data_IF_457193309893
#
_entry.id   IF_457193309893
#
_cell.length_a   1.000
_cell.length_b   1.000
_cell.length_c   1.000
_cell.angle_alpha   90.00
_cell.angle_beta   90.00
_cell.angle_gamma   90.00
#
_symmetry.space_group_name_H-M   'P 1'
#
loop_
_entity.id
_entity.type
_entity.pdbx_description
1 polymer ?
#
# COMPACT_ATOMS: atom_id res chain seq x y z
N UNK A 1 2.46 -7.92 -16.93
CA UNK A 1 3.23 -6.75 -16.00
C UNK A 1 2.00 -5.98 -14.82
N UNK A 2 1.79 -6.30 -13.92
CA UNK A 2 0.99 -5.48 -13.07
C UNK A 2 0.92 -4.22 -13.18
N UNK A 3 -0.06 -3.14 -13.86
CA UNK A 3 0.25 -2.01 -13.59
C UNK A 3 0.68 -1.59 -11.58
N UNK A 4 1.30 -0.73 -11.04
CA UNK A 4 1.46 -0.21 -9.56
C UNK A 4 0.62 0.97 -9.52
N UNK A 5 -0.91 0.17 -9.33
CA UNK A 5 -1.66 1.31 -9.26
C UNK A 5 -2.94 1.45 -7.94
N UNK A 6 -2.31 0.87 -6.68
CA UNK A 6 -2.54 0.83 -5.88
C UNK A 6 -1.91 1.62 -4.51
N UNK A 7 -2.27 2.58 -3.90
CA UNK A 7 -1.86 3.54 -2.41
C UNK A 7 -0.85 2.17 -1.80
N UNK A 8 -0.92 1.30 -2.02
CA UNK A 8 0.48 0.43 -1.25
C UNK A 8 1.25 0.26 -1.40
N UNK A 9 1.69 -0.14 -2.91
CA UNK A 9 2.38 -0.74 -4.34
C UNK A 9 2.81 0.84 -4.57
N UNK A 10 2.32 1.67 -5.07
CA UNK A 10 2.81 2.82 -5.35
C UNK A 10 3.69 3.21 -4.19
N UNK A 11 3.31 3.44 -2.91
CA UNK A 11 3.90 3.73 -1.37
C UNK A 11 5.13 2.84 -1.57
N UNK A 12 5.50 1.66 -1.83
CA UNK A 12 6.55 0.49 -1.13
C UNK A 12 7.93 0.72 -2.69
N UNK A 13 6.90 1.26 -3.91
CA UNK A 13 7.44 1.49 -5.07
C UNK A 13 8.75 2.81 -4.99
N UNK A 14 7.99 3.45 -4.11
CA UNK A 14 8.32 5.11 -3.71
C UNK A 14 9.67 4.96 -3.04
N UNK A 15 8.95 3.64 -1.80
CA UNK A 15 10.96 3.72 -1.17
C UNK A 15 11.73 3.14 -1.65
N UNK A 16 11.41 2.01 -2.81
CA UNK A 16 12.33 1.27 -3.64
C UNK A 16 12.88 1.73 -4.65
N UNK A 17 12.42 3.14 -4.85
CA UNK A 17 13.62 3.55 -6.39
C UNK A 17 13.94 4.84 -5.53
N UNK A 18 13.68 5.25 -4.14
CA UNK A 18 14.92 6.58 -3.69
C UNK A 18 15.81 5.30 -3.06
N UNK A 19 16.26 4.04 -3.05
CA UNK A 19 16.94 3.36 -2.49
C UNK A 19 18.15 3.49 -3.40
N UNK A 20 18.02 3.57 -4.73
CA UNK A 20 18.96 3.50 -5.37
C UNK A 20 19.74 5.03 -5.79
N UNK A 21 19.75 5.80 -5.05
CA UNK A 21 20.30 7.55 -4.37
C UNK A 21 20.89 6.82 -3.30
N UNK A 22 22.00 6.59 -3.39
CA UNK A 22 23.14 5.87 -2.31
C UNK A 22 24.32 6.64 -1.67
N UNK A 23 23.99 6.46 -0.22
CA UNK A 23 25.32 7.19 0.04
C UNK A 23 24.87 8.26 0.66
N UNK A 24 23.52 8.89 0.84
CA UNK A 24 23.45 10.28 1.04
C UNK A 24 23.18 10.47 3.02
N UNK A 25 22.78 9.64 3.59
CA UNK A 25 22.70 8.95 5.05
C UNK A 25 23.75 7.72 5.72
N UNK A 26 24.64 7.58 5.56
CA UNK A 26 24.94 6.65 6.22
C UNK A 26 25.94 6.36 7.21
N UNK A 27 25.85 8.49 7.48
CA UNK A 27 26.35 8.85 8.98
C UNK A 27 25.31 8.94 10.11
N UNK A 28 24.48 9.07 9.63
CA UNK A 28 23.22 8.75 10.83
C UNK A 28 22.93 7.67 10.58
N UNK A 29 23.34 6.19 9.99
CA UNK A 29 23.84 5.06 10.43
C UNK A 29 24.47 4.45 11.28
N UNK A 30 25.35 4.98 11.74
CA UNK A 30 26.57 4.73 12.16
C UNK A 30 27.14 4.65 13.16
N UNK A 31 25.50 4.95 14.21
CA UNK A 31 25.66 4.36 15.51
C UNK A 31 24.92 3.22 15.53
N UNK A 32 24.75 2.45 14.21
CA UNK A 32 24.60 0.90 14.10
C UNK A 32 25.60 -0.33 14.45
N UNK A 33 26.65 0.51 13.99
CA UNK A 33 27.89 -0.07 13.85
C UNK A 33 28.46 -0.13 15.53
N UNK A 34 28.07 0.84 16.24
CA UNK A 34 27.95 0.61 17.91
C UNK A 34 27.52 -0.40 18.55
N UNK A 35 26.43 -0.69 17.99
CA UNK A 35 25.27 -1.88 18.19
C UNK A 35 25.59 -2.90 17.55
N UNK A 36 26.72 -3.27 17.01
CA UNK A 36 27.10 -4.87 16.40
C UNK A 36 26.49 -5.11 15.15
N UNK A 37 25.96 -4.02 14.60
CA UNK A 37 25.20 -4.25 13.37
C UNK A 37 25.70 -3.42 11.79
N UNK A 38 27.05 -4.33 11.71
CA UNK A 38 27.40 -3.79 10.27
C UNK A 38 27.46 -4.55 9.07
N UNK A 39 25.98 -5.06 8.80
CA UNK A 39 25.16 -5.73 7.94
C UNK A 39 24.80 -4.53 6.77
N UNK A 40 25.33 -4.57 5.73
CA UNK A 40 25.28 -3.49 4.37
C UNK A 40 24.10 -3.70 3.99
N UNK A 41 22.91 -4.90 4.15
CA UNK A 41 22.10 -4.35 3.91
C UNK A 41 20.79 -3.88 4.71
N UNK A 42 21.33 -3.93 6.07
CA UNK A 42 20.75 -3.14 7.31
C UNK A 42 20.90 -1.90 7.38
N UNK A 43 22.12 -2.01 7.08
CA UNK A 43 22.79 -0.17 6.62
C UNK A 43 21.64 0.70 5.16
N UNK A 44 21.96 -0.02 4.53
CA UNK A 44 21.41 0.22 3.26
C UNK A 44 19.58 0.34 3.89
N UNK A 45 18.54 -0.33 4.48
CA UNK A 45 17.33 -0.28 5.11
C UNK A 45 17.19 0.66 5.98
N UNK A 46 18.58 1.05 7.04
CA UNK A 46 18.59 2.16 8.01
C UNK A 46 18.60 3.68 7.00
N UNK A 47 19.45 3.78 6.12
CA UNK A 47 19.55 5.12 4.98
C UNK A 47 18.24 5.39 4.42
N UNK A 48 17.37 4.31 4.10
CA UNK A 48 16.50 4.16 3.22
C UNK A 48 15.21 5.05 4.44
N UNK A 49 15.00 4.55 5.63
CA UNK A 49 14.15 4.70 6.68
C UNK A 49 14.84 6.60 6.97
N UNK A 50 16.13 6.91 7.26
CA UNK A 50 16.66 8.34 7.49
C UNK A 50 16.19 9.32 6.36
N UNK A 51 16.07 8.73 5.25
CA UNK A 51 15.82 9.66 4.35
C UNK A 51 14.61 9.75 3.76
N UNK A 52 13.48 9.27 4.26
CA UNK A 52 12.09 9.07 3.88
C UNK A 52 11.95 9.65 5.30
N UNK A 53 11.78 9.60 6.30
CA UNK A 53 11.62 10.37 7.41
C UNK A 53 12.04 11.88 7.08
N UNK A 54 13.64 11.98 6.97
CA UNK A 54 13.62 13.54 6.70
C UNK A 54 13.40 13.83 5.64
N UNK A 55 12.94 13.37 3.78
CA UNK A 55 12.21 13.86 3.79
C UNK A 55 10.68 14.85 3.47
N UNK A 56 9.97 13.79 4.44
CA UNK A 56 8.58 14.03 4.81
C UNK A 56 8.73 15.43 6.17
N UNK A 57 9.26 15.36 6.81
CA UNK A 57 9.93 16.28 7.62
C UNK A 57 10.39 17.76 7.26
N UNK A 58 11.04 17.59 6.45
CA UNK A 58 11.93 19.32 5.85
C UNK A 58 10.44 20.15 4.89
N UNK A 59 9.19 19.05 5.03
CA UNK A 59 8.35 20.02 4.02
C UNK A 59 7.81 20.65 5.23
N UNK A 60 8.22 22.01 5.47
CA UNK A 60 7.81 22.95 6.93
C UNK A 60 6.28 23.75 6.57
N UNK A 61 5.41 22.47 5.95
CA UNK A 61 4.27 23.30 5.65
C UNK A 61 2.83 23.01 5.36
N UNK A 62 3.23 21.38 5.52
CA UNK A 62 1.89 20.58 5.02
C UNK A 62 1.86 19.16 5.80
N UNK A 63 1.02 18.95 6.81
CA UNK A 63 0.62 17.41 7.08
C UNK A 63 2.28 16.69 7.86
N UNK A 64 2.11 16.48 9.04
CA UNK A 64 3.03 15.77 9.81
C UNK A 64 3.00 14.45 8.96
N UNK A 65 3.70 13.45 8.89
CA UNK A 65 3.37 11.94 8.16
C UNK A 65 2.07 11.20 8.85
N UNK A 66 1.01 11.09 7.84
CA UNK A 66 0.04 10.57 8.45
C UNK A 66 0.13 8.94 8.70
N UNK A 67 -0.52 8.35 9.95
CA UNK A 67 -0.12 7.36 10.67
C UNK A 67 0.30 5.69 9.62
N UNK A 68 -1.02 6.09 8.53
CA UNK A 68 -1.33 5.08 7.08
C UNK A 68 0.59 4.95 6.78
N UNK A 69 0.70 6.45 6.55
CA UNK A 69 2.47 6.44 5.87
C UNK A 69 3.40 5.83 6.93
N UNK A 70 3.08 5.88 8.13
CA UNK A 70 4.03 5.33 9.33
C UNK A 70 3.76 3.86 9.52
N UNK A 71 2.66 3.19 9.46
CA UNK A 71 1.94 1.72 9.61
C UNK A 71 2.87 1.25 8.14
N UNK A 72 2.55 1.30 6.79
CA UNK A 72 3.35 0.66 5.65
C UNK A 72 5.39 0.91 5.80
N UNK A 73 5.68 2.13 6.31
CA UNK A 73 6.81 2.51 6.55
C UNK A 73 7.56 0.99 7.17
N UNK A 74 7.18 1.03 8.33
CA UNK A 74 6.86 0.13 9.72
C UNK A 74 6.84 -1.80 8.62
N UNK A 75 5.76 -1.43 8.30
CA UNK A 75 5.55 -3.03 7.52
C UNK A 75 6.86 -3.25 6.64
N UNK A 76 6.88 -2.18 5.85
CA UNK A 76 8.16 -2.05 4.59
C UNK A 76 9.59 -2.62 5.31
N UNK A 77 9.72 -1.89 6.47
CA UNK A 77 11.44 -2.31 7.17
C UNK A 77 10.98 -3.86 7.88
N UNK A 78 10.10 -4.08 8.63
CA UNK A 78 9.68 -4.80 8.95
C UNK A 78 10.19 -6.71 7.91
N UNK A 79 9.56 -6.72 6.86
CA UNK A 79 9.48 -7.14 5.88
C UNK A 79 10.56 -7.06 5.18
N UNK A 80 12.07 -5.83 4.86
CA UNK A 80 13.14 -6.60 4.11
C UNK A 80 13.97 -6.76 5.31
N UNK A 81 13.58 -7.02 6.60
CA UNK A 81 14.43 -7.30 7.77
C UNK A 81 13.98 -8.78 7.88
N UNK A 82 13.38 -9.15 7.72
CA UNK A 82 12.45 -10.79 7.40
C UNK A 82 13.27 -11.55 6.76
N UNK A 83 13.01 -10.74 5.30
CA UNK A 83 13.96 -11.51 4.67
C UNK A 83 15.08 -11.67 4.18
N UNK A 84 15.65 -10.41 4.76
CA UNK A 84 17.32 -10.24 4.64
C UNK A 84 18.20 -11.63 5.84
N UNK A 85 17.05 -11.92 7.53
CA UNK A 85 17.50 -12.16 8.28
C UNK A 85 16.89 -13.33 8.74
N UNK A 86 16.18 -14.03 7.64
CA UNK A 86 16.05 -15.53 7.33
C UNK A 86 15.01 -16.06 8.06
N UNK A 87 13.75 -14.79 8.26
CA UNK A 87 12.95 -14.84 9.83
C UNK A 87 13.26 -15.30 10.80
N UNK A 88 14.49 -15.00 11.32
CA UNK A 88 14.74 -14.90 12.61
C UNK A 88 14.17 -13.75 13.56
N UNK A 89 13.20 -14.23 14.15
CA UNK A 89 12.50 -13.23 14.91
C UNK A 89 13.25 -12.38 15.63
N UNK A 90 13.74 -12.82 16.71
CA UNK A 90 14.71 -12.34 17.54
C UNK A 90 16.09 -11.06 16.78
N UNK A 91 16.23 -11.96 15.70
CA UNK A 91 17.39 -10.97 15.22
C UNK A 91 16.62 -9.67 14.79
N UNK A 92 15.47 -9.85 13.78
CA UNK A 92 14.46 -8.96 13.66
C UNK A 92 14.07 -7.79 14.60
N UNK A 93 13.52 -8.49 15.63
CA UNK A 93 13.00 -7.58 17.06
C UNK A 93 13.74 -6.17 17.13
N UNK A 94 15.20 -6.98 17.11
CA UNK A 94 16.72 -6.12 18.00
C UNK A 94 16.79 -5.52 17.21
N UNK A 95 16.82 -5.78 15.60
CA UNK A 95 17.29 -4.22 14.64
C UNK A 95 16.48 -3.41 14.45
N UNK A 96 15.25 -4.09 14.71
CA UNK A 96 14.23 -2.96 14.47
C UNK A 96 14.15 -2.00 15.62
N UNK A 97 14.39 -2.57 16.84
CA UNK A 97 14.53 -1.76 18.02
C UNK A 97 15.94 -0.58 18.15
N UNK A 98 17.05 -0.87 17.44
CA UNK A 98 17.76 -0.48 17.13
C UNK A 98 17.97 0.78 16.30
N UNK A 99 16.86 0.45 15.26
CA UNK A 99 16.59 1.50 14.63
C UNK A 99 16.11 2.62 15.19
N UNK A 100 14.61 2.17 15.79
CA UNK A 100 14.32 3.39 16.79
C UNK A 100 15.36 3.80 17.99
N UNK A 101 16.54 3.06 18.01
CA UNK A 101 17.46 3.76 19.14
C UNK A 101 18.11 4.65 18.05
N UNK A 102 18.24 4.31 17.33
CA UNK A 102 19.22 5.60 16.19
C UNK A 102 18.43 6.60 15.71
N UNK A 103 17.12 6.57 15.55
CA UNK A 103 16.62 7.73 15.13
C UNK A 103 16.78 9.10 16.30
N UNK A 104 16.80 8.85 17.40
CA UNK A 104 16.80 8.95 18.75
C UNK A 104 18.39 9.95 19.04
N UNK A 105 18.94 10.09 18.07
CA UNK A 105 20.19 10.17 18.07
C UNK A 105 19.89 11.28 16.38
N UNK A 106 19.16 10.44 15.33
CA UNK A 106 19.10 11.40 14.09
C UNK A 106 18.17 12.99 14.36
N UNK A 107 17.66 12.53 14.95
CA UNK A 107 16.16 13.76 15.09
C UNK A 107 15.96 14.08 16.63
N UNK A 108 15.81 15.66 16.15
CA UNK A 108 15.78 16.15 17.92
C UNK A 108 14.50 17.00 17.93
N UNK A 109 13.98 17.85 19.32
CA UNK A 109 12.59 17.90 19.78
C UNK A 109 11.69 17.08 19.00
N UNK A 110 10.43 17.67 18.38
CA UNK A 110 9.17 16.80 17.99
C UNK A 110 9.59 15.92 17.30
N UNK A 111 10.09 16.47 16.44
CA UNK A 111 10.93 15.46 14.90
C UNK A 111 11.14 14.31 15.69
N UNK A 112 11.85 14.31 16.77
CA UNK A 112 12.62 13.16 17.02
C UNK A 112 11.21 12.21 17.88
N UNK A 113 10.09 12.23 18.87
CA UNK A 113 9.20 12.02 18.99
C UNK A 113 8.24 11.22 18.27
N UNK A 114 8.07 11.96 17.00
CA UNK A 114 7.79 11.67 15.64
C UNK A 114 8.14 10.43 15.23
N UNK A 115 9.17 11.05 14.87
CA UNK A 115 10.11 9.78 13.64
C UNK A 115 10.28 8.54 14.52
N UNK A 116 10.38 8.50 16.04
CA UNK A 116 10.39 7.42 16.99
C UNK A 116 9.35 6.52 17.19
N UNK A 117 7.67 7.37 17.39
CA UNK A 117 6.86 6.85 17.46
C UNK A 117 6.02 6.61 15.56
N UNK A 118 6.96 6.83 14.67
CA UNK A 118 6.50 6.62 13.20
C UNK A 118 7.24 5.01 13.09
N UNK A 119 7.64 4.00 13.81
CA UNK A 119 8.45 3.29 13.69
C UNK A 119 7.84 2.31 15.11
N UNK A 120 6.07 1.92 14.57
CA UNK A 120 5.42 1.43 15.29
C UNK A 120 6.11 0.40 16.19
N UNK A 121 5.76 -0.02 17.12
CA UNK A 121 6.07 -1.75 17.94
C UNK A 121 5.22 -2.68 17.21
N UNK A 122 6.26 -3.89 16.69
CA UNK A 122 5.57 -4.75 15.59
C UNK A 122 5.82 -6.02 16.81
N UNK A 123 6.14 -5.82 17.81
CA UNK A 123 6.68 -6.88 18.39
C UNK A 123 5.59 -7.99 18.37
N UNK A 124 4.32 -7.64 18.52
CA UNK A 124 3.66 -9.46 17.78
C UNK A 124 3.46 -10.02 16.65
N UNK A 125 4.45 -9.25 15.82
CA UNK A 125 4.61 -9.68 14.17
C UNK A 125 5.75 -10.72 14.11
N UNK A 126 6.30 -10.60 15.40
CA UNK A 126 7.75 -11.98 15.66
C UNK A 126 7.05 -13.10 16.56
N UNK A 127 5.77 -12.86 17.18
CA UNK A 127 5.14 -14.14 17.30
C UNK A 127 4.36 -14.91 16.09
N UNK A 128 4.11 -14.22 14.91
CA UNK A 128 2.95 -14.66 14.35
C UNK A 128 3.87 -16.22 13.03
N UNK A 129 5.32 -16.27 13.41
CA UNK A 129 5.95 -17.53 13.07
C UNK A 129 5.32 -17.37 11.44
N UNK A 130 6.04 -16.95 10.82
CA UNK A 130 5.59 -16.32 9.39
C UNK A 130 4.49 -16.19 8.67
N UNK A 131 3.47 -15.94 9.35
CA UNK A 131 2.25 -15.29 9.01
C UNK A 131 2.09 -13.93 9.20
N UNK A 132 2.93 -13.11 9.18
CA UNK A 132 3.57 -11.49 9.27
C UNK A 132 3.20 -11.07 7.68
N UNK A 133 3.37 -11.69 6.83
CA UNK A 133 3.08 -11.83 5.41
C UNK A 133 1.17 -11.55 5.20
N UNK A 134 0.55 -12.25 6.21
CA UNK A 134 -0.53 -12.53 6.17
C UNK A 134 -1.51 -10.88 6.57
N UNK A 135 -0.38 -10.45 7.70
CA UNK A 135 -0.83 -9.38 8.27
C UNK A 135 -0.62 -8.40 7.59
N UNK A 136 0.18 -8.14 7.29
CA UNK A 136 0.88 -6.98 5.86
C UNK A 136 -0.07 -7.23 4.71
N UNK A 137 -0.46 -8.50 3.84
CA UNK A 137 -1.23 -8.46 3.13
C UNK A 137 -3.27 -7.84 3.48
N UNK A 138 -3.10 -8.24 4.54
CA UNK A 138 -4.38 -7.46 5.06
C UNK A 138 -4.34 -6.25 5.84
N UNK A 139 -3.59 -5.69 6.01
CA UNK A 139 -3.38 -3.85 6.23
C UNK A 139 -3.11 -3.70 4.87
N UNK A 140 -1.96 -4.04 3.87
CA UNK A 140 -1.97 -3.62 2.78
C UNK A 140 -3.59 -3.31 1.81
N UNK A 141 -4.28 -4.56 1.60
CA UNK A 141 -5.85 -4.23 1.43
C UNK A 141 -6.87 -3.33 2.32
N UNK A 142 -6.33 -3.20 3.36
CA UNK A 142 -7.22 -2.01 4.39
C UNK A 142 -7.08 -0.78 3.57
N UNK A 143 -5.63 -0.33 3.47
CA UNK A 143 -5.29 1.04 2.53
C UNK A 143 -5.67 1.04 1.12
N UNK A 144 -5.61 -0.15 0.72
CA UNK A 144 -5.92 0.06 -0.96
C UNK A 144 -7.28 -0.11 -1.44
N UNK A 145 -8.25 -0.24 -0.19
CA UNK A 145 -9.72 -0.62 -0.78
C UNK A 145 -10.41 0.57 -1.56
N UNK A 146 -10.22 1.80 -0.91
CA UNK A 146 -11.14 3.10 -1.13
C UNK A 146 -10.63 3.34 -2.58
N UNK A 147 -9.32 2.90 -3.00
CA UNK A 147 -9.05 3.22 -4.58
C UNK A 147 -9.63 2.23 -5.28
N UNK A 148 -9.40 0.35 -4.69
CA UNK A 148 -9.92 -0.36 -5.22
C UNK A 148 -11.53 0.24 -5.94
N UNK A 149 -12.63 0.02 -4.86
CA UNK A 149 -13.88 0.64 -5.26
C UNK A 149 -13.94 1.69 -6.42
N UNK A 150 -12.97 2.41 -6.36
CA UNK A 150 -13.35 3.68 -7.22
C UNK A 150 -12.92 3.37 -8.69
N UNK A 151 -11.38 2.98 -8.72
CA UNK A 151 -10.88 2.30 -9.72
C UNK A 151 -12.08 0.83 -10.65
N UNK A 152 -12.92 -0.02 -9.69
CA UNK A 152 -13.69 -1.15 -9.91
C UNK A 152 -14.59 -0.15 -10.52
N UNK A 153 -15.44 0.98 -10.43
CA UNK A 153 -16.15 1.77 -11.24
C UNK A 153 -16.20 1.94 -12.80
N UNK A 154 -14.52 2.15 -12.86
CA UNK A 154 -14.64 1.93 -14.47
C UNK A 154 -14.76 1.48 -15.81
N UNK A 155 -15.11 0.14 -15.42
CA UNK A 155 -15.73 -0.55 -16.67
C UNK A 155 -15.96 -1.92 -15.82
N UNK A 156 -16.49 -2.75 -16.69
CA UNK A 156 -17.21 -4.05 -15.98
C UNK A 156 -15.68 -4.94 -15.96
N UNK A 157 -14.85 -4.80 -16.74
CA UNK A 157 -13.37 -5.53 -16.76
C UNK A 157 -12.71 -5.20 -15.67
N UNK A 158 -12.45 -4.27 -15.19
CA UNK A 158 -12.01 -3.46 -14.02
C UNK A 158 -12.94 -4.34 -12.70
N UNK A 159 -13.94 -3.81 -12.84
CA UNK A 159 -14.73 -4.56 -11.68
C UNK A 159 -14.61 -5.99 -11.47
N UNK A 160 -14.48 -6.68 -12.52
CA UNK A 160 -14.04 -8.07 -12.60
C UNK A 160 -13.02 -8.02 -11.69
N UNK A 161 -11.95 -7.80 -12.25
CA UNK A 161 -10.44 -7.76 -11.82
C UNK A 161 -10.26 -7.76 -10.57
N UNK A 162 -10.92 -6.73 -9.97
CA UNK A 162 -11.01 -6.29 -8.67
C UNK A 162 -11.89 -6.94 -7.69
N UNK A 163 -13.34 -7.92 -8.44
CA UNK A 163 -14.12 -8.67 -7.58
C UNK A 163 -13.21 -9.92 -7.26
N UNK A 164 -12.18 -10.41 -7.91
CA UNK A 164 -11.59 -11.53 -7.73
C UNK A 164 -10.36 -11.07 -7.29
N UNK A 165 -9.87 -9.96 -6.97
CA UNK A 165 -8.41 -9.75 -6.32
C UNK A 165 -9.59 -9.62 -4.87
N UNK A 166 -10.48 -9.05 -4.47
CA UNK A 166 -11.26 -8.67 -3.04
C UNK A 166 -11.66 -10.63 -2.67
N UNK A 167 -12.30 -11.19 -3.72
CA UNK A 167 -12.30 -12.50 -2.80
C UNK A 167 -11.36 -13.20 -2.51
N UNK A 168 -10.12 -12.80 -3.12
CA UNK A 168 -8.64 -13.45 -2.35
C UNK A 168 -8.35 -13.01 -0.93
N UNK A 169 -8.76 -12.12 -0.71
CA UNK A 169 -8.65 -11.58 0.93
C UNK A 169 -9.60 -12.47 1.97
N UNK A 170 -9.97 -13.08 1.39
CA UNK A 170 -11.48 -13.89 2.25
C UNK A 170 -10.74 -14.20 3.06
N UNK A 171 -9.91 -15.63 2.94
CA UNK A 171 -9.10 -15.98 4.23
C UNK A 171 -8.67 -15.13 5.68
N UNK A 172 -8.34 -14.41 4.97
CA UNK A 172 -7.45 -12.90 6.06
C UNK A 172 -8.50 -12.51 6.91
N UNK A 173 -10.11 -12.30 6.51
CA UNK A 173 -11.22 -11.75 7.28
C UNK A 173 -11.42 -12.64 7.77
N UNK A 174 -11.69 -14.13 8.05
CA UNK A 174 -11.71 -15.16 8.85
C UNK A 174 -10.64 -15.13 10.00
N UNK A 175 -9.88 -14.21 10.04
CA UNK A 175 -8.57 -14.46 11.00
C UNK A 175 -8.47 -13.03 11.60
N UNK A 176 -9.00 -12.00 10.83
CA UNK A 176 -9.24 -10.84 11.04
C UNK A 176 -8.48 -10.32 12.26
N UNK A 177 -9.26 -10.81 13.31
CA UNK A 177 -8.89 -10.05 14.70
C UNK A 177 -7.56 -10.20 15.20
N UNK A 178 -7.72 -11.77 14.83
CA UNK A 178 -5.80 -12.45 14.81
C UNK A 178 -4.75 -11.70 14.34
N UNK A 179 -4.64 -11.33 12.96
CA UNK A 179 -4.01 -10.98 11.63
C UNK A 179 -3.97 -9.21 12.07
N UNK A 180 -4.67 -8.53 12.11
CA UNK A 180 -4.71 -6.76 12.53
C UNK A 180 -3.77 -6.57 13.42
N UNK A 181 -2.95 -6.17 13.25
CA UNK A 181 -1.85 -5.14 13.64
C UNK A 181 -2.18 -4.48 14.85
N UNK A 182 -2.09 -5.08 16.26
CA UNK A 182 -2.90 -4.23 17.06
C UNK A 182 -2.52 -2.41 17.51
N UNK A 183 -1.21 -2.29 17.28
CA UNK A 183 -0.60 -1.07 17.31
C UNK A 183 -1.12 -0.01 16.58
N UNK A 184 -1.47 -0.56 15.01
CA UNK A 184 -2.23 0.24 13.96
C UNK A 184 -3.78 0.56 14.73
N UNK A 185 -4.23 -0.23 15.25
CA UNK A 185 -5.79 -0.06 15.69
C UNK A 185 -5.23 1.79 16.51
N UNK A 186 -4.69 1.22 17.66
CA UNK A 186 -4.34 2.71 18.64
C UNK A 186 -3.95 3.58 18.10
N UNK A 187 -3.28 3.53 16.88
CA UNK A 187 -2.49 4.74 16.57
C UNK A 187 -3.36 5.54 15.26
N UNK A 188 -4.43 4.80 14.78
CA UNK A 188 -5.46 4.98 13.37
C UNK A 188 -6.75 3.71 13.45
N UNK A 189 -7.10 4.57 14.37
CA UNK A 189 -8.85 3.73 15.07
C UNK A 189 -9.79 3.75 13.46
N UNK A 190 -9.43 5.00 12.74
CA UNK A 190 -10.23 5.27 11.80
C UNK A 190 -10.54 4.01 10.67
N UNK A 191 -9.19 3.86 10.07
CA UNK A 191 -8.65 2.78 9.36
C UNK A 191 -8.99 1.22 9.94
N UNK A 192 -8.95 0.99 10.96
CA UNK A 192 -9.01 -0.23 12.07
C UNK A 192 -11.02 -0.45 11.59
N UNK A 193 -11.74 0.58 11.91
CA UNK A 193 -13.34 0.55 11.92
C UNK A 193 -13.98 0.60 10.46
N UNK A 194 -13.17 1.10 9.40
CA UNK A 194 -13.44 1.05 7.80
C UNK A 194 -12.87 -0.43 7.92
N UNK A 195 -11.90 -0.51 8.03
CA UNK A 195 -11.06 -1.96 7.40
C UNK A 195 -12.25 -3.66 8.17
N UNK A 196 -12.78 -3.14 9.08
CA UNK A 196 -13.61 -4.24 9.38
C UNK A 196 -14.98 -4.45 8.64
N UNK A 197 -15.46 -3.46 7.66
CA UNK A 197 -16.22 -3.26 6.86
C UNK A 197 -16.38 -3.55 5.53
N UNK A 198 -14.93 -3.58 5.69
CA UNK A 198 -13.85 -4.17 4.03
C UNK A 198 -14.40 -5.92 3.83
N UNK A 199 -14.90 -6.18 4.86
CA UNK A 199 -14.47 -7.62 4.48
C UNK A 199 -15.48 -8.03 2.88
N UNK A 200 -14.93 -9.01 2.30
CA UNK A 200 -14.82 -9.37 0.93
C UNK A 200 -16.59 -9.99 0.75
N UNK A 201 -17.21 -10.72 1.50
CA UNK A 201 -18.98 -10.80 1.75
C UNK A 201 -19.61 -9.61 1.64
N UNK A 202 -19.10 -8.44 2.19
CA UNK A 202 -19.70 -7.25 2.12
C UNK A 202 -19.27 -6.25 0.90
N UNK A 203 -18.23 -6.38 0.70
CA UNK A 203 -17.25 -5.50 -0.28
C UNK A 203 -17.69 -5.53 -2.24
N UNK A 204 -17.57 -7.28 -2.25
CA UNK A 204 -17.86 -7.77 -3.58
C UNK A 204 -19.40 -7.46 -3.97
N UNK A 205 -20.50 -7.11 -2.60
CA UNK A 205 -21.89 -7.02 -3.27
C UNK A 205 -21.83 -5.04 -4.24
N UNK A 206 -21.21 -4.78 -3.15
CA UNK A 206 -21.00 -3.25 -3.38
C UNK A 206 -20.45 -2.94 -4.82
N UNK A 207 -19.49 -3.85 -5.08
CA UNK A 207 -18.77 -3.30 -6.92
C UNK A 207 -20.00 -3.62 -7.98
N UNK A 208 -21.23 -4.12 -7.04
CA UNK A 208 -22.08 -4.22 -8.55
C UNK A 208 -22.07 -4.32 -9.91
N UNK A 209 -20.67 -5.21 -10.16
CA UNK A 209 -20.16 -5.62 -11.47
C UNK A 209 -20.96 -5.84 -12.74
N UNK A 210 -22.22 -6.96 -12.32
CA UNK A 210 -23.49 -6.99 -12.95
C UNK A 210 -24.22 -5.54 -13.58
N UNK A 211 -24.34 -4.72 -12.66
CA UNK A 211 -25.11 -3.54 -13.35
C UNK A 211 -24.32 -3.02 -14.44
N UNK A 212 -22.77 -2.62 -14.09
CA UNK A 212 -21.89 -2.68 -15.32
C UNK A 212 -22.06 -2.87 -16.02
N UNK A 213 -21.91 -4.70 -16.20
CA UNK A 213 -21.68 -5.29 -17.95
C UNK A 213 -23.35 -4.60 -18.30
N UNK A 214 -24.64 -5.00 -18.11
CA UNK A 214 -25.66 -3.88 -18.25
C UNK A 214 -25.96 -3.01 -19.22
N UNK A 215 -24.98 -1.82 -18.17
CA UNK A 215 -24.70 -0.36 -18.87
C UNK A 215 -23.30 -0.60 -19.81
N UNK A 216 -22.85 -1.38 -20.07
CA UNK A 216 -21.46 -1.42 -21.43
C UNK A 216 -22.26 -1.78 -22.64
N UNK A 217 -22.92 -3.18 -22.34
CA UNK A 217 -23.90 -3.59 -23.59
C UNK A 217 -25.08 -2.74 -24.10
N UNK A 218 -25.40 -2.05 -22.72
CA UNK A 218 -26.63 -0.70 -23.53
C UNK A 218 -25.81 0.04 -24.40
N UNK A 219 -24.82 0.75 -23.88
CA UNK A 219 -23.95 1.52 -24.39
C UNK A 219 -23.60 1.12 -25.93
N UNK A 220 -22.72 -0.19 -25.48
CA UNK A 220 -22.45 -0.98 -27.16
C UNK A 220 -23.44 -0.76 -28.23
N UNK A 221 -24.51 -1.37 -27.65
CA UNK A 221 -25.87 -1.47 -28.56
C UNK A 221 -26.06 -0.40 -29.37
N UNK A 222 -26.34 0.95 -28.26
CA UNK A 222 -26.59 2.19 -28.98
C UNK A 222 -25.53 3.25 -30.19
N UNK A 223 -24.29 2.89 -29.65
CA UNK A 223 -23.17 3.29 -30.40
C UNK A 223 -23.35 2.30 -31.95
N UNK A 224 -23.52 0.80 -31.81
CA UNK A 224 -23.95 0.02 -32.71
C UNK A 224 -25.05 0.83 -33.70
N UNK A 225 -26.20 1.04 -33.06
CA UNK A 225 -27.23 1.57 -33.53
C UNK A 225 -26.92 3.16 -34.76
N UNK A 226 -25.61 3.54 -33.97
CA UNK A 226 -25.71 5.10 -34.25
C UNK A 226 -24.55 5.26 -35.46
N UNK A 227 -23.87 3.99 -35.41
CA UNK A 227 -22.86 4.38 -36.57
C UNK A 227 -23.42 3.79 -37.77
N UNK A 228 -24.67 2.71 -37.85
CA UNK A 228 -25.66 1.96 -38.91
C UNK A 228 -25.83 3.22 -39.49
N UNK A 229 -26.84 3.77 -38.55
CA UNK A 229 -27.59 5.40 -39.16
C UNK A 229 -26.64 6.40 -39.74
N UNK A 230 -25.46 6.68 -39.45
CA UNK A 230 -24.46 6.96 -39.97
C UNK A 230 -23.31 6.73 -41.50
N UNK A 231 -23.89 5.68 -41.56
CA UNK A 231 -23.37 4.69 -43.00
C UNK A 231 -24.76 4.64 -43.63
N UNK A 232 -25.46 4.54 -43.49
CA UNK A 232 -27.34 4.42 -44.06
C UNK A 232 -27.27 6.37 -44.43
N UNK A 233 -27.11 7.42 -44.23
CA UNK A 233 -27.06 8.67 -44.27
C UNK A 233 -25.40 9.05 -45.32
N UNK A 234 -24.67 8.30 -45.26
CA UNK A 234 -23.64 8.33 -45.64
C UNK A 234 -23.67 7.95 -47.46
N UNK A 235 -24.29 6.98 -47.19
CA UNK A 235 -24.68 6.19 -48.69
C UNK A 235 -26.01 6.66 -49.34
N UNK A 236 -26.32 7.48 -48.49
CA UNK A 236 -27.52 8.24 -48.82
C UNK A 236 -27.03 9.39 -50.18
N UNK A 237 -26.18 10.09 -49.12
CA UNK A 237 -25.70 11.05 -49.67
C UNK A 237 -24.62 10.79 -51.18
N UNK A 238 -23.75 9.89 -50.83
CA UNK A 238 -23.24 9.34 -51.98
C UNK A 238 -24.06 9.59 -53.23
N UNK A 239 -25.24 8.59 -52.99
CA UNK A 239 -26.24 8.58 -54.31
C UNK A 239 -26.68 9.97 -55.01
N UNK A 240 -27.03 10.70 -54.36
CA UNK A 240 -27.64 12.41 -54.23
C UNK A 240 -26.62 13.33 -54.91
N UNK A 241 -25.62 13.06 -54.94
CA UNK A 241 -24.15 13.61 -55.48
C UNK A 241 -23.82 13.35 -56.85
N UNK A 242 -24.32 12.05 -57.08
CA UNK A 242 -24.57 11.30 -59.23
C UNK A 242 -25.12 11.36 -59.51
N UNK A 243 -26.28 12.29 -58.83
CA UNK A 243 -27.54 12.78 -60.09
C UNK A 243 -27.19 14.25 -60.49
#
# INVERSE_FOLDING_TARGET
>A
MSSIELPSEIFYHNLKTSYNKLGQYIHECDILHLLKTDDSQIMSICENLVQYLKSNYAKENEEHLNDQNCNLLSLWIYEQLFEHLEDSSNRVLITYANFQHMLSYVFTGDNKIQAIKCLRQLGQLGSLKNEWKKSKDLYDYCVDYDEIIKKASSSYEKCKEYEEYIQKKSPLYKEFDRLYIQAYKSENNDLYKKCKNYNPIIAIPKLECDKKNLAQEMSNAFLHNFLVKILILQKHLAMCYWE
#
